data_IF_369807338680
#
_entry.id   IF_369807338680
#
_cell.length_a   1.000
_cell.length_b   1.000
_cell.length_c   1.000
_cell.angle_alpha   90.00
_cell.angle_beta   90.00
_cell.angle_gamma   90.00
#
_symmetry.space_group_name_H-M   'P 1'
#
loop_
_entity.id
_entity.type
_entity.pdbx_description
1 polymer ?
#
# COMPACT_ATOMS: atom_id res chain seq x y z
N UNK A 1 10.65 -24.75 13.39
CA UNK A 1 11.58 -23.79 12.90
C UNK A 1 10.64 -22.16 13.27
N UNK A 2 11.38 -21.50 14.06
CA UNK A 2 10.85 -20.23 14.59
C UNK A 2 11.49 -19.23 13.79
N UNK A 3 10.55 -18.14 13.29
CA UNK A 3 11.05 -17.17 12.28
C UNK A 3 11.06 -15.85 13.10
N UNK A 4 11.95 -15.16 12.54
CA UNK A 4 11.97 -13.57 13.53
C UNK A 4 11.50 -12.56 12.32
N UNK A 5 10.53 -11.91 13.18
CA UNK A 5 10.06 -10.78 12.15
C UNK A 5 10.87 -9.41 12.49
N UNK A 6 11.20 -8.88 11.22
CA UNK A 6 11.77 -7.58 11.58
C UNK A 6 10.76 -6.37 11.08
N UNK A 7 10.45 -4.95 12.06
CA UNK A 7 9.63 -4.07 11.49
C UNK A 7 10.60 -3.39 10.15
N UNK A 8 9.84 -3.26 9.12
CA UNK A 8 10.43 -2.16 8.46
C UNK A 8 10.25 -0.64 8.72
N UNK A 9 11.11 0.13 8.27
CA UNK A 9 11.26 1.75 8.61
C UNK A 9 9.96 2.60 8.17
N UNK A 10 9.32 2.15 6.96
CA UNK A 10 8.34 2.71 6.50
C UNK A 10 7.01 2.73 6.86
N UNK A 11 6.75 3.66 6.51
CA UNK A 11 5.17 4.32 6.86
C UNK A 11 4.39 4.28 5.77
N UNK A 12 3.69 3.11 6.18
CA UNK A 12 2.69 2.92 4.43
C UNK A 12 1.17 3.17 4.58
N UNK A 13 0.68 3.33 3.33
CA UNK A 13 -0.90 3.56 2.81
C UNK A 13 -1.40 2.25 2.52
N UNK A 14 -2.76 1.61 2.63
CA UNK A 14 -3.20 1.31 2.05
C UNK A 14 -4.35 1.95 1.24
N UNK A 15 -4.54 1.96 0.10
CA UNK A 15 -5.55 2.89 -0.69
C UNK A 15 -6.73 1.72 -1.19
N UNK A 16 -7.71 2.23 -1.53
CA UNK A 16 -9.25 1.24 -1.80
C UNK A 16 -9.60 1.64 -2.87
N UNK A 17 -9.23 1.39 -4.46
CA UNK A 17 -10.35 1.69 -5.12
C UNK A 17 -11.63 0.89 -6.16
N UNK A 18 -12.49 1.41 -6.59
CA UNK A 18 -13.09 0.65 -7.40
C UNK A 18 -12.52 -0.58 -8.25
N UNK A 19 -13.53 -1.64 -9.12
CA UNK A 19 -12.80 -2.61 -9.63
C UNK A 19 -12.16 -2.09 -11.44
N UNK A 20 -11.58 -2.79 -11.37
CA UNK A 20 -10.61 -1.80 -12.22
C UNK A 20 -9.91 -0.20 -12.83
N UNK A 21 -10.24 0.18 -11.49
CA UNK A 21 -9.28 1.39 -11.50
C UNK A 21 -8.04 1.50 -11.73
N UNK A 22 -7.32 2.36 -12.25
CA UNK A 22 -6.12 2.73 -13.14
C UNK A 22 -5.24 2.81 -11.94
N UNK A 23 -4.11 2.00 -12.18
CA UNK A 23 -2.96 2.21 -11.13
C UNK A 23 -1.98 3.08 -11.19
N UNK A 24 -2.09 4.43 -10.46
CA UNK A 24 -1.55 5.76 -10.40
C UNK A 24 0.11 5.55 -10.39
N UNK A 25 1.37 6.17 -10.82
CA UNK A 25 2.35 5.84 -10.74
C UNK A 25 2.83 5.88 -9.82
N UNK A 26 2.53 7.37 -8.60
CA UNK A 26 2.99 7.13 -7.65
C UNK A 26 2.87 6.12 -6.92
N UNK A 27 2.15 5.00 -7.11
CA UNK A 27 2.08 3.78 -6.02
C UNK A 27 3.48 3.35 -6.17
N UNK A 28 3.96 3.31 -7.19
CA UNK A 28 5.29 2.71 -6.93
C UNK A 28 6.44 3.56 -6.48
N UNK A 29 6.37 4.65 -6.21
CA UNK A 29 7.20 5.46 -5.32
C UNK A 29 7.28 4.92 -3.99
N UNK A 30 8.81 4.10 -3.50
CA UNK A 30 8.96 3.90 -2.55
C UNK A 30 9.54 2.09 -2.69
N UNK A 31 10.34 1.92 -1.42
CA UNK A 31 10.87 0.57 -1.40
C UNK A 31 10.20 -0.78 -1.52
N UNK A 32 8.50 -0.40 -1.10
CA UNK A 32 7.49 -1.28 -0.85
C UNK A 32 6.45 -0.86 -1.46
N UNK A 33 5.77 -1.26 -2.44
CA UNK A 33 4.59 -1.49 -2.85
C UNK A 33 3.74 -2.48 -3.45
N UNK A 34 2.51 -2.96 -3.35
CA UNK A 34 1.92 -4.02 -3.54
C UNK A 34 0.81 -3.14 -4.74
N UNK A 35 -0.02 -4.39 -5.34
CA UNK A 35 -1.12 -4.17 -6.35
C UNK A 35 -1.92 -5.42 -6.49
N UNK A 36 -3.20 -5.05 -5.68
CA UNK A 36 -4.08 -6.43 -6.00
C UNK A 36 -5.08 -5.93 -6.46
N UNK A 37 -5.82 -6.68 -7.58
CA UNK A 37 -6.68 -6.10 -8.38
C UNK A 37 -7.53 -7.44 -8.37
N UNK A 38 -8.86 -7.94 -8.06
CA UNK A 38 -9.99 -8.57 -7.53
C UNK A 38 -11.22 -8.32 -8.29
N UNK A 39 -11.82 -8.77 -8.55
CA UNK A 39 -13.49 -8.23 -9.37
C UNK A 39 -14.23 -7.31 -8.84
N UNK A 40 -13.82 -7.10 -7.26
CA UNK A 40 -14.69 -5.95 -6.48
C UNK A 40 -14.04 -4.58 -6.72
N UNK A 41 -12.33 -4.61 -6.76
CA UNK A 41 -11.95 -3.53 -5.81
C UNK A 41 -10.23 -3.93 -6.72
N UNK A 42 -9.81 -2.54 -6.54
CA UNK A 42 -8.15 -2.56 -6.88
C UNK A 42 -7.24 -2.16 -5.48
N UNK A 43 -6.55 -3.08 -4.72
CA UNK A 43 -6.04 -2.48 -3.59
C UNK A 43 -4.37 -2.10 -4.00
N UNK A 44 -4.15 -1.34 -2.94
CA UNK A 44 -2.46 -0.73 -3.46
C UNK A 44 -2.25 -0.44 -2.20
N UNK A 45 -0.84 -0.41 -1.96
CA UNK A 45 0.23 -0.54 -0.75
C UNK A 45 1.10 0.43 -1.25
N UNK A 46 1.72 1.48 -0.90
CA UNK A 46 2.72 2.51 -0.95
C UNK A 46 3.05 3.23 0.57
N UNK A 47 3.78 4.05 0.01
CA UNK A 47 4.49 4.83 1.26
C UNK A 47 3.35 5.88 1.46
N UNK A 48 3.11 6.31 3.27
CA UNK A 48 2.43 7.06 3.25
C UNK A 48 2.01 7.97 2.51
N UNK A 49 3.28 8.98 2.47
CA UNK A 49 3.27 10.00 1.92
C UNK A 49 3.72 10.06 0.42
N UNK A 50 2.96 9.32 -0.04
CA UNK A 50 3.12 9.43 -1.88
C UNK A 50 1.47 9.88 -2.53
N UNK A 51 0.79 8.72 -1.30
CA UNK A 51 -0.71 9.06 -1.29
C UNK A 51 -1.18 10.31 -1.39
N UNK A 52 -1.50 11.17 -3.27
CA UNK A 52 -2.24 12.56 -2.80
C UNK A 52 -3.04 12.83 -1.78
N UNK A 53 -3.17 14.07 -1.24
CA UNK A 53 -4.45 14.21 -0.25
C UNK A 53 -5.83 14.08 -0.74
N UNK A 54 -5.97 13.93 -1.83
CA UNK A 54 -7.44 13.77 -2.45
C UNK A 54 -7.53 12.78 -2.76
N UNK A 55 -7.19 11.52 -2.36
CA UNK A 55 -6.89 10.52 -2.42
C UNK A 55 -8.43 9.75 -1.42
N UNK A 56 -9.53 8.97 -2.40
CA UNK A 56 -11.12 8.78 -1.79
C UNK A 56 -11.06 8.36 -0.71
N UNK A 57 -10.50 6.94 -0.63
CA UNK A 57 -10.33 5.83 0.34
C UNK A 57 -8.94 5.49 0.78
N UNK A 58 -8.15 6.01 1.80
CA UNK A 58 -7.01 5.69 2.50
C UNK A 58 -6.74 5.43 4.23
N UNK A 59 -6.11 3.99 4.24
CA UNK A 59 -5.75 3.75 5.27
C UNK A 59 -4.70 4.25 5.61
N UNK A 60 -3.97 5.24 6.68
CA UNK A 60 -2.68 5.37 7.45
C UNK A 60 -1.97 4.58 8.16
N UNK A 61 -0.88 4.66 9.00
CA UNK A 61 -0.73 4.31 9.58
C UNK A 61 -0.09 2.99 9.76
N UNK A 62 0.15 2.27 8.70
CA UNK A 62 0.23 0.85 8.51
C UNK A 62 2.35 0.89 8.45
N UNK A 63 3.04 -0.42 9.06
CA UNK A 63 4.26 -1.32 9.31
C UNK A 63 4.21 -2.41 8.06
N UNK A 64 5.34 -2.41 7.36
CA UNK A 64 5.16 -3.46 7.29
C UNK A 64 6.51 -4.53 8.19
N UNK A 65 6.33 -5.95 8.09
CA UNK A 65 6.74 -6.88 8.65
C UNK A 65 7.97 -7.43 7.49
N UNK A 66 9.08 -8.08 7.52
CA UNK A 66 10.02 -8.74 7.04
C UNK A 66 10.22 -9.86 8.30
N UNK A 67 10.35 -11.69 7.24
CA UNK A 67 10.85 -12.68 7.88
C UNK A 67 12.27 -12.91 7.76
#
# INVERSE_FOLDING_TARGET
MAWTLIVEPEDLALVRRGPRASIPAWVWQGPLAAVMRTPHETTLITRAAAVPPDEPVVHRGWRALRV
#
